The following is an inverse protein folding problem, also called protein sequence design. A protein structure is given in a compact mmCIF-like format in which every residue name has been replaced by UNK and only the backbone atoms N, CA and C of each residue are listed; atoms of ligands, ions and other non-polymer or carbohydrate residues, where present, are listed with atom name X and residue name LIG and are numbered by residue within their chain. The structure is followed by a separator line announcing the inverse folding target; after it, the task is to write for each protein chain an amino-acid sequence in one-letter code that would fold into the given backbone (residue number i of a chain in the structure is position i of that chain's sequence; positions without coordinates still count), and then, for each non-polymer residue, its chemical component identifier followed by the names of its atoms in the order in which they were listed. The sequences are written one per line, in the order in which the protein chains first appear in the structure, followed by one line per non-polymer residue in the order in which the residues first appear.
data_IF_437394146491
#
_entry.id   IF_437394146491
#
_cell.length_a   1.000
_cell.length_b   1.000
_cell.length_c   1.000
_cell.angle_alpha   90.00
_cell.angle_beta   90.00
_cell.angle_gamma   90.00
#
_symmetry.space_group_name_H-M   'P 1'
#
loop_
_entity.id
_entity.type
_entity.pdbx_description
1 polymer ?
#
# COMPACT_ATOMS: atom_id res chain seq x y z
N UNK A 1 7.31 -21.34 12.03
CA UNK A 1 7.35 -20.90 13.06
C UNK A 1 6.68 -19.71 12.88
N UNK A 2 5.31 -18.93 13.11
CA UNK A 2 4.66 -18.25 12.70
C UNK A 2 4.51 -16.66 13.93
N UNK A 3 4.94 -17.36 15.15
CA UNK A 3 4.90 -16.40 16.34
C UNK A 3 6.52 -15.36 16.29
N UNK A 4 7.42 -15.70 15.55
CA UNK A 4 8.78 -14.97 15.10
C UNK A 4 9.20 -14.47 13.65
N UNK A 5 8.28 -15.09 13.25
CA UNK A 5 8.15 -14.39 11.91
C UNK A 5 7.11 -13.46 11.21
N UNK A 6 6.09 -13.48 12.01
CA UNK A 6 5.07 -12.54 11.65
C UNK A 6 5.45 -11.49 11.32
N UNK A 7 5.43 -10.59 10.39
CA UNK A 7 5.25 -8.87 10.11
C UNK A 7 6.52 -9.25 9.86
N UNK A 8 7.29 -9.95 9.59
CA UNK A 8 8.48 -9.63 9.08
C UNK A 8 8.62 -9.96 7.65
N UNK A 9 8.38 -8.49 7.09
CA UNK A 9 8.81 -8.23 5.70
C UNK A 9 9.19 -7.26 4.83
N UNK A 10 9.24 -7.16 3.48
CA UNK A 10 9.61 -5.79 3.35
C UNK A 10 9.56 -5.44 1.77
N UNK A 11 9.18 -4.40 1.37
CA UNK A 11 8.47 -3.95 -0.06
C UNK A 11 8.88 -5.09 -1.31
N UNK A 12 10.04 -5.41 -1.54
CA UNK A 12 10.52 -6.70 -2.26
C UNK A 12 9.85 -7.80 -2.38
N UNK A 13 9.84 -8.44 -0.85
CA UNK A 13 9.23 -9.53 -0.48
C UNK A 13 7.64 -9.85 -0.85
N UNK A 14 6.80 -8.31 -0.49
CA UNK A 14 5.67 -8.21 -0.51
C UNK A 14 5.31 -8.23 -2.44
N UNK A 15 5.80 -7.44 -3.24
CA UNK A 15 5.94 -7.27 -4.67
C UNK A 15 5.97 -8.74 -5.20
N UNK A 16 7.52 -10.01 -4.49
CA UNK A 16 7.19 -11.30 -4.92
C UNK A 16 5.84 -11.95 -4.39
N UNK A 17 5.28 -11.73 -3.21
CA UNK A 17 3.91 -12.85 -2.71
C UNK A 17 3.36 -11.94 -4.02
N UNK A 18 2.70 -10.47 -3.91
CA UNK A 18 1.53 -10.06 -5.28
C UNK A 18 2.24 -10.74 -6.71
N UNK A 19 3.26 -10.96 -7.35
CA UNK A 19 3.49 -11.26 -8.38
C UNK A 19 3.19 -12.95 -8.26
N UNK A 20 3.36 -13.93 -7.25
CA UNK A 20 2.99 -14.59 -7.26
C UNK A 20 1.49 -14.97 -7.31
N UNK A 21 1.12 -13.94 -6.72
CA UNK A 21 -0.53 -14.75 -6.16
C UNK A 21 -1.59 -14.12 -7.94
N UNK A 22 -1.18 -13.19 -8.58
CA UNK A 22 -1.41 -12.28 -9.76
C UNK A 22 -1.25 -13.59 -10.74
N UNK A 23 -0.13 -14.58 -10.56
CA UNK A 23 0.25 -15.66 -11.76
C UNK A 23 -0.30 -16.73 -11.48
N UNK A 24 -0.77 -16.84 -10.22
CA UNK A 24 -1.58 -18.15 -9.42
C UNK A 24 -3.41 -17.94 -9.92
N UNK A 25 -3.66 -16.81 -9.41
CA UNK A 25 -4.99 -16.50 -10.01
C UNK A 25 -5.61 -16.23 -11.65
N UNK A 26 -4.32 -15.73 -11.93
CA UNK A 26 -4.41 -15.80 -13.78
C UNK A 26 -4.46 -16.95 -14.22
N UNK A 27 -3.32 -18.11 -13.66
CA UNK A 27 -3.76 -19.57 -14.56
C UNK A 27 -4.77 -20.20 -14.07
N UNK A 28 -5.93 -19.99 -12.85
CA UNK A 28 -7.32 -20.40 -12.48
C UNK A 28 -8.23 -20.02 -13.36
N UNK A 29 -8.14 -18.66 -13.18
CA UNK A 29 -9.21 -17.93 -14.32
C UNK A 29 -9.00 -18.69 -15.85
N UNK A 30 -7.85 -18.24 -16.51
CA UNK A 30 -7.70 -18.83 -17.46
C UNK A 30 -7.94 -20.66 -17.93
N UNK A 31 -7.54 -21.29 -16.90
CA UNK A 31 -8.53 -22.77 -16.54
C UNK A 31 -9.52 -22.71 -16.65
N UNK A 32 -10.77 -22.17 -15.92
CA UNK A 32 -11.69 -22.19 -15.80
C UNK A 32 -12.43 -21.66 -16.82
N UNK A 33 -12.35 -20.12 -17.37
CA UNK A 33 -12.73 -19.40 -17.99
C UNK A 33 -12.30 -19.16 -19.58
N UNK A 34 -11.36 -19.70 -19.87
CA UNK A 34 -10.45 -19.86 -21.19
C UNK A 34 -9.41 -18.18 -20.66
N UNK A 35 -8.53 -18.47 -22.12
CA UNK A 35 -6.99 -17.75 -21.74
C UNK A 35 -7.66 -16.23 -21.92
N UNK A 36 -7.26 -15.28 -20.69
CA UNK A 36 -7.42 -13.71 -20.99
C UNK A 36 -8.78 -13.16 -21.12
N UNK A 37 -9.81 -13.97 -20.47
CA UNK A 37 -11.31 -13.47 -20.60
C UNK A 37 -11.89 -13.46 -19.71
N UNK A 38 -11.32 -13.04 -18.32
CA UNK A 38 -11.59 -12.47 -16.87
C UNK A 38 -10.79 -11.00 -17.14
N UNK A 39 -10.89 -10.25 -16.46
CA UNK A 39 -10.19 -9.04 -16.22
C UNK A 39 -9.84 -9.35 -14.75
N UNK A 40 -8.59 -8.97 -14.79
CA UNK A 40 -7.90 -9.14 -13.36
C UNK A 40 -7.78 -7.73 -12.63
N UNK A 41 -7.91 -6.83 -11.36
CA UNK A 41 -8.11 -6.20 -10.61
C UNK A 41 -7.42 -6.13 -9.23
N UNK A 42 -6.10 -5.61 -9.28
CA UNK A 42 -5.70 -5.43 -8.33
C UNK A 42 -6.24 -4.22 -6.92
N UNK A 43 -6.37 -4.59 -5.85
CA UNK A 43 -7.06 -3.92 -4.73
C UNK A 43 -6.21 -3.89 -3.49
N UNK A 44 -5.64 -3.05 -3.10
CA UNK A 44 -4.87 -2.59 -1.76
C UNK A 44 -5.45 -1.50 -0.69
N UNK A 45 -6.01 -1.99 0.37
CA UNK A 45 -6.21 -1.07 1.30
C UNK A 45 -5.00 -0.90 2.05
N UNK A 46 -4.59 0.69 2.65
CA UNK A 46 -3.87 1.45 3.64
C UNK A 46 -2.33 1.06 2.88
N UNK A 47 -1.57 0.55 3.83
CA UNK A 47 -0.27 -0.58 3.83
C UNK A 47 -0.33 -0.97 2.11
N UNK A 48 -1.37 -1.97 1.98
CA UNK A 48 -1.52 -2.52 0.74
C UNK A 48 -2.24 -1.62 -0.04
N UNK A 49 -2.49 -0.47 -0.38
CA UNK A 49 -2.64 0.54 -1.22
C UNK A 49 -1.73 1.25 -1.69
N UNK A 50 -0.71 1.59 -0.59
CA UNK A 50 1.19 1.77 -1.33
C UNK A 50 1.69 0.80 -1.88
N UNK A 51 1.87 -0.66 -1.10
CA UNK A 51 2.14 -1.64 -2.01
C UNK A 51 1.61 -1.75 -3.55
N UNK A 52 0.36 -1.38 -4.03
CA UNK A 52 -0.23 -1.24 -4.94
C UNK A 52 0.08 -0.08 -5.80
N UNK A 53 0.45 1.05 -5.40
CA UNK A 53 1.23 2.00 -6.25
C UNK A 53 2.00 1.85 -6.70
N UNK A 54 3.30 1.20 -5.57
CA UNK A 54 4.52 0.74 -5.73
C UNK A 54 5.10 0.16 -6.54
N UNK A 55 4.21 -1.18 -6.80
CA UNK A 55 3.96 -2.34 -7.80
C UNK A 55 4.25 -1.93 -9.12
N UNK A 56 3.22 -1.03 -9.45
CA UNK A 56 3.39 -0.42 -10.98
C UNK A 56 3.82 0.61 -11.27
N UNK A 57 4.81 1.37 -10.25
CA UNK A 57 5.63 2.90 -10.50
C UNK A 57 7.38 2.77 -9.85
N UNK A 58 7.46 1.45 -9.74
CA UNK A 58 9.25 1.30 -9.66
C UNK A 58 9.83 1.02 -10.51
N UNK A 59 11.08 1.02 -10.23
CA UNK A 59 12.04 1.40 -11.00
C UNK A 59 11.85 -0.32 -11.52
N UNK A 60 11.73 -0.50 -13.09
CA UNK A 60 11.80 -1.67 -14.32
C UNK A 60 13.22 -2.18 -13.72
N UNK A 61 14.35 -1.89 -13.21
CA UNK A 61 15.08 -3.21 -12.66
C UNK A 61 14.73 -3.41 -11.74
N UNK A 62 13.51 -3.47 -11.13
CA UNK A 62 13.49 -4.21 -9.71
C UNK A 62 12.43 -4.89 -9.81
N UNK A 63 11.73 -5.66 -9.13
CA UNK A 63 10.37 -6.27 -8.65
C UNK A 63 9.47 -5.52 -8.32
N UNK A 64 8.53 -5.62 -9.07
CA UNK A 64 7.85 -6.62 -9.69
C UNK A 64 8.46 -6.87 -11.20
N UNK A 65 8.62 -8.12 -12.01
CA UNK A 65 8.58 -8.28 -13.42
C UNK A 65 7.24 -7.74 -14.16
N UNK A 66 7.64 -6.75 -15.58
CA UNK A 66 6.95 -6.03 -16.11
C UNK A 66 5.85 -6.62 -16.85
N UNK A 67 5.73 -8.20 -17.05
CA UNK A 67 4.84 -9.51 -17.65
C UNK A 67 3.81 -9.62 -15.99
N UNK A 68 4.56 -9.60 -15.35
CA UNK A 68 3.64 -9.46 -13.59
C UNK A 68 2.43 -8.30 -13.88
N UNK A 69 3.02 -7.02 -14.48
CA UNK A 69 2.17 -5.75 -14.54
C UNK A 69 1.38 -5.74 -15.53
N UNK A 70 1.29 -6.46 -16.43
CA UNK A 70 0.48 -6.85 -17.66
C UNK A 70 -0.83 -7.85 -17.49
N UNK A 71 -0.87 -8.79 -16.45
CA UNK A 71 -1.96 -9.64 -16.03
C UNK A 71 -2.97 -8.48 -15.59
N UNK A 72 -2.66 -7.47 -14.75
CA UNK A 72 -3.85 -6.58 -14.47
C UNK A 72 -4.73 -5.75 -15.27
N UNK A 73 -5.63 -5.18 -15.02
CA UNK A 73 -6.94 -4.67 -16.06
C UNK A 73 -6.96 -3.44 -15.19
N UNK A 74 -6.95 -3.29 -14.18
CA UNK A 74 -7.13 -2.04 -13.51
C UNK A 74 -6.50 -1.62 -11.99
N UNK A 75 -6.37 -0.82 -11.58
CA UNK A 75 -6.07 -0.39 -9.69
C UNK A 75 -6.77 -0.23 -8.90
N UNK A 76 -7.13 -0.53 -7.98
CA UNK A 76 -7.98 0.14 -6.65
C UNK A 76 -7.28 0.30 -5.78
N UNK A 77 -7.27 1.71 -5.40
CA UNK A 77 -6.11 2.03 -3.62
C UNK A 77 -7.20 2.51 -3.04
N UNK A 78 -7.18 1.67 -2.05
CA UNK A 78 -8.10 2.68 -0.36
C UNK A 78 -7.67 3.33 0.47
N UNK A 79 -7.79 4.07 1.17
CA UNK A 79 -7.30 5.15 2.22
C UNK A 79 -5.30 4.71 1.97
N UNK A 80 -4.68 4.94 0.36
CA UNK A 80 -3.14 4.71 0.36
C UNK A 80 -2.19 5.01 1.14
N UNK A 81 -1.62 3.90 1.89
CA UNK A 81 -0.08 5.01 2.48
C UNK A 81 0.64 5.46 1.26
N UNK A 82 0.16 6.49 1.26
CA UNK A 82 1.41 7.03 0.21
C UNK A 82 2.38 8.09 1.35
N UNK A 83 1.64 8.82 2.44
CA UNK A 83 2.12 9.43 3.70
C UNK A 83 1.46 9.11 4.74
N UNK A 84 1.82 9.41 5.56
CA UNK A 84 1.04 9.22 7.42
C UNK A 84 1.26 10.61 7.53
N UNK A 85 0.11 10.77 8.95
CA UNK A 85 0.33 11.61 10.18
C UNK A 85 1.42 11.12 10.78
N UNK A 86 2.17 11.12 10.74
CA UNK A 86 3.81 10.51 11.77
C UNK A 86 4.59 12.12 12.36
N UNK A 87 4.91 11.37 14.08
CA UNK A 87 4.93 12.73 14.47
C UNK A 87 6.44 13.01 14.24
N UNK A 88 7.06 12.55 13.65
CA UNK A 88 8.68 12.83 12.98
C UNK A 88 8.69 13.11 11.90
N UNK A 89 9.14 13.87 11.64
CA UNK A 89 9.77 14.78 9.63
C UNK A 89 10.25 13.21 9.31
N UNK A 90 9.80 12.88 8.21
CA UNK A 90 10.16 11.47 7.50
C UNK A 90 11.70 11.60 6.87
N UNK A 91 12.29 13.38 6.81
CA UNK A 91 13.60 13.34 6.59
C UNK A 91 14.66 13.14 8.07
N UNK A 92 13.98 13.27 8.89
CA UNK A 92 15.12 12.64 10.47
C UNK A 92 14.81 11.05 10.06
N UNK A 93 13.45 10.48 10.48
CA UNK A 93 12.90 9.50 11.20
C UNK A 93 13.55 8.17 9.44
N UNK A 94 13.48 8.52 8.60
CA UNK A 94 13.91 7.03 7.66
C UNK A 94 15.73 7.08 7.73
N UNK A 95 16.51 8.07 7.36
CA UNK A 95 18.06 7.73 8.31
C UNK A 95 18.01 7.14 9.63
N UNK A 96 17.37 7.32 10.65
CA UNK A 96 17.65 6.74 11.66
C UNK A 96 17.13 4.97 12.22
N UNK A 97 15.99 5.05 10.90
CA UNK A 97 15.47 3.62 10.51
C UNK A 97 16.35 2.92 9.75
N UNK A 98 16.81 3.23 9.00
CA UNK A 98 18.01 3.27 7.86
C UNK A 98 18.79 2.16 8.96
N UNK A 99 19.60 3.13 10.01
CA UNK A 99 20.61 2.74 11.16
C UNK A 99 20.03 1.66 11.53
N UNK A 100 19.14 1.97 12.78
CA UNK A 100 18.18 0.64 13.59
C UNK A 100 18.47 -0.65 12.88
N UNK A 101 17.80 -0.71 11.31
CA UNK A 101 17.64 -1.72 10.64
C UNK A 101 19.19 -2.21 10.32
N UNK A 102 20.23 -1.86 10.22
CA UNK A 102 21.16 -2.33 9.95
C UNK A 102 22.06 -2.96 11.13
N UNK A 103 21.51 -2.45 12.63
CA UNK A 103 22.12 -3.06 13.70
C UNK A 103 21.21 -4.14 14.07
N UNK A 104 19.70 -3.79 14.52
CA UNK A 104 18.61 -4.28 14.83
C UNK A 104 17.25 -4.60 13.90
N UNK A 105 17.89 -5.83 12.35
CA UNK A 105 16.77 -6.16 11.92
C UNK A 105 15.56 -6.68 11.73
N UNK A 106 15.56 -7.70 13.24
CA UNK A 106 14.37 -7.74 13.72
C UNK A 106 13.18 -7.24 15.24
N UNK A 107 13.95 -6.09 15.06
CA UNK A 107 12.98 -4.95 15.55
C UNK A 107 11.76 -4.91 15.42
N UNK A 108 11.02 -5.40 16.53
CA UNK A 108 9.62 -4.52 16.35
C UNK A 108 9.19 -3.30 17.52
N UNK A 109 8.34 -2.91 16.87
CA UNK A 109 8.06 -1.58 17.75
C UNK A 109 6.47 -1.35 17.90
N UNK A 110 5.90 -0.60 19.16
CA UNK A 110 4.29 -0.38 19.06
C UNK A 110 3.98 0.59 18.28
N UNK A 111 4.21 0.75 17.10
CA UNK A 111 4.05 1.26 16.04
C UNK A 111 2.70 1.30 14.98
N UNK A 112 1.34 0.67 15.37
CA UNK A 112 0.50 0.63 14.97
C UNK A 112 -0.05 1.84 15.29
N UNK A 113 -1.50 2.38 14.28
CA UNK A 113 -1.70 3.30 14.47
C UNK A 113 -3.13 3.43 15.74
N UNK A 114 -3.92 4.41 16.63
CA UNK A 114 -4.58 3.84 17.59
C UNK A 114 -6.06 3.87 16.85
N UNK A 115 -6.40 2.17 17.02
CA UNK A 115 -7.69 1.87 17.12
C UNK A 115 -8.45 2.85 16.86
N UNK A 116 -9.27 4.07 17.82
CA UNK A 116 -9.69 5.00 17.14
C UNK A 116 -9.76 6.07 16.42
N UNK A 117 -8.90 5.95 15.65
CA UNK A 117 -8.10 6.83 14.33
C UNK A 117 -8.30 5.89 12.98
N UNK A 118 -8.76 4.87 13.42
CA UNK A 118 -8.94 4.11 12.13
C UNK A 118 -10.81 3.83 12.03
N UNK A 119 -11.04 3.93 12.85
CA UNK A 119 -12.97 3.36 12.44
C UNK A 119 -13.70 4.54 13.41
N UNK A 120 -15.15 4.99 12.82
CA UNK A 120 -15.84 6.00 14.09
C UNK A 120 -16.80 5.11 15.15
N UNK A 121 -16.59 3.67 14.18
CA UNK A 121 -17.65 2.66 15.05
C UNK A 121 -17.19 2.19 15.77
N UNK A 122 -18.05 2.32 17.12
CA UNK A 122 -17.25 1.37 18.58
C UNK A 122 -16.89 0.24 18.19
N UNK A 123 -17.86 -0.79 18.07
CA UNK A 123 -17.87 -1.88 17.69
C UNK A 123 -16.80 -2.48 16.75
N UNK A 124 -16.62 -1.95 15.91
CA UNK A 124 -15.14 -2.33 15.29
C UNK A 124 -14.15 -1.90 16.19
N UNK A 125 -13.72 -0.96 16.44
CA UNK A 125 -12.63 -0.52 17.57
C UNK A 125 -12.21 -1.25 18.57
N UNK A 126 -13.37 -1.69 19.20
CA UNK A 126 -13.38 -2.82 19.98
C UNK A 126 -12.73 -4.03 19.77
N UNK A 127 -13.94 -4.79 18.46
CA UNK A 127 -13.01 -5.94 17.87
C UNK A 127 -11.20 -5.86 17.26
N UNK A 128 -11.26 -4.64 16.98
CA UNK A 128 -9.72 -4.48 16.26
C UNK A 128 -8.38 -4.57 18.30
N UNK A 129 -9.42 -4.53 18.87
CA UNK A 129 -8.52 -4.11 20.05
C UNK A 129 -8.38 -5.72 20.83
N UNK A 130 -9.35 -6.51 20.99
CA UNK A 130 -9.22 -7.96 21.54
C UNK A 130 -8.79 -8.81 20.01
N UNK A 131 -8.77 -8.65 18.97
CA UNK A 131 -8.49 -9.73 17.98
C UNK A 131 -7.46 -10.51 17.90
N UNK A 132 -6.63 -11.48 18.57
CA UNK A 132 -5.54 -11.88 18.78
C UNK A 132 -4.93 -11.81 17.56
N UNK A 133 -5.06 -11.64 16.31
CA UNK A 133 -4.38 -11.40 15.12
C UNK A 133 -4.22 -9.70 15.05
N UNK A 134 -4.65 -8.74 15.35
CA UNK A 134 -4.37 -7.81 15.52
C UNK A 134 -2.80 -7.20 16.74
N UNK A 135 -2.16 -6.92 16.17
CA UNK A 135 -0.97 -5.98 16.75
C UNK A 135 -0.19 -4.51 16.64
N UNK A 136 -0.60 -4.20 17.83
CA UNK A 136 0.25 -2.58 17.53
C UNK A 136 1.77 -2.99 16.76
N UNK A 137 2.39 -4.32 17.63
CA UNK A 137 3.78 -3.98 17.01
C UNK A 137 4.06 -4.59 15.86
N UNK A 138 4.97 -3.74 15.30
CA UNK A 138 4.83 -3.71 13.70
C UNK A 138 6.60 -3.97 13.72
N UNK A 139 7.26 -5.07 12.91
CA UNK A 139 8.49 -4.95 12.76
C UNK A 139 8.85 -3.43 11.77
N UNK A 140 10.09 -2.94 12.25
CA UNK A 140 10.62 -1.38 11.62
C UNK A 140 10.91 -2.05 9.95
N UNK A 141 11.36 -3.23 9.59
CA UNK A 141 11.71 -3.31 8.65
C UNK A 141 10.59 -3.59 7.66
N UNK A 142 9.07 -3.68 7.77
CA UNK A 142 8.05 -3.53 7.46
C UNK A 142 7.50 -2.07 6.91
N UNK A 143 7.66 -1.33 7.76
CA UNK A 143 7.85 -0.10 7.45
C UNK A 143 8.64 1.03 6.74
N UNK A 144 10.01 0.22 6.60
CA UNK A 144 10.79 1.13 5.67
C UNK A 144 10.35 1.34 4.25
N UNK A 145 10.17 0.77 3.92
CA UNK A 145 9.39 0.60 2.49
C UNK A 145 8.40 1.77 2.17
N UNK A 146 7.15 1.86 2.65
CA UNK A 146 5.94 2.39 2.70
C UNK A 146 6.60 3.92 3.11
N UNK A 147 7.06 3.84 4.42
CA UNK A 147 7.86 5.53 4.39
C UNK A 147 8.45 6.34 4.16
N UNK A 148 9.70 5.24 2.82
CA UNK A 148 10.46 6.09 2.21
C UNK A 148 10.25 5.50 1.03
N UNK A 149 9.03 5.29 0.37
CA UNK A 149 8.45 4.84 -1.02
C UNK A 149 7.32 5.74 -1.19
N UNK A 150 6.63 5.79 -0.26
CA UNK A 150 5.04 6.45 -0.31
C UNK A 150 5.49 7.62 -0.84
N UNK A 151 5.92 8.47 0.33
CA UNK A 151 6.12 9.94 -0.25
C UNK A 151 6.64 10.45 -1.78
N UNK A 152 7.74 9.45 -2.26
CA UNK A 152 8.80 9.22 -3.39
C UNK A 152 7.49 8.77 -4.54
N UNK A 153 6.69 8.05 -4.26
CA UNK A 153 5.32 8.07 -5.60
C UNK A 153 5.29 9.18 -5.68
N UNK A 154 4.54 10.07 -4.43
CA UNK A 154 3.70 11.15 -5.22
C UNK A 154 4.45 11.98 -5.77
N UNK A 155 6.08 12.29 -5.14
CA UNK A 155 6.89 13.24 -5.80
C UNK A 155 7.35 13.09 -7.02
N UNK A 156 7.40 11.85 -7.43
CA UNK A 156 8.57 11.43 -9.01
C UNK A 156 7.69 9.82 -9.45
N UNK A 157 7.45 9.28 -8.52
CA UNK A 157 7.90 8.05 -9.25
C UNK A 157 6.18 7.79 -9.68
N UNK A 158 5.23 8.41 -9.67
CA UNK A 158 4.09 8.68 -9.97
C UNK A 158 3.96 8.80 -12.12
N UNK A 159 4.98 9.29 -12.58
CA UNK A 159 5.88 9.15 -14.06
C UNK A 159 5.59 7.72 -14.70
N UNK A 160 5.92 7.03 -13.77
CA UNK A 160 6.52 5.20 -14.38
C UNK A 160 4.58 4.96 -14.05
N UNK A 161 3.31 5.15 -13.91
CA UNK A 161 2.54 4.77 -13.38
C UNK A 161 2.18 4.30 -15.38
N UNK A 162 1.74 3.23 -15.37
CA UNK A 162 1.48 2.59 -16.75
C UNK A 162 -0.16 3.26 -17.08
N UNK A 163 0.56 3.66 -18.69
CA UNK A 163 -0.28 4.20 -19.42
C UNK A 163 -1.99 3.97 -19.69
N UNK A 164 -2.06 2.50 -19.36
CA UNK A 164 -2.86 1.67 -20.25
C UNK A 164 -4.16 1.88 -18.96
N UNK A 165 -3.51 1.80 -17.40
CA UNK A 165 -3.52 1.24 -15.78
C UNK A 165 -4.68 1.99 -15.53
N UNK A 166 -6.19 1.81 -15.45
CA UNK A 166 -6.46 2.70 -15.21
C UNK A 166 -6.34 2.24 -13.37
N UNK A 167 -7.02 3.40 -12.76
CA UNK A 167 -6.70 3.81 -11.47
C UNK A 167 -8.17 4.52 -10.63
N UNK A 168 -8.82 3.30 -9.30
CA UNK A 168 -9.72 4.41 -8.81
C UNK A 168 -8.88 4.07 -7.62
N UNK A 169 -8.50 5.88 -6.93
CA UNK A 169 -8.84 6.05 -5.35
C UNK A 169 -10.03 6.03 -4.65
N UNK A 170 -9.73 5.82 -3.71
CA UNK A 170 -10.91 5.80 -2.66
C UNK A 170 -10.43 6.54 -1.66
N UNK A 171 -10.45 7.49 -0.59
CA UNK A 171 -9.87 7.73 0.67
C UNK A 171 -11.19 8.67 1.43
N UNK A 172 -10.83 8.64 2.97
CA UNK A 172 -11.67 9.72 3.43
C UNK A 172 -11.11 10.59 3.51
N UNK A 173 -11.74 12.50 3.53
CA UNK A 173 -11.49 13.35 4.02
C UNK A 173 -10.73 13.07 5.48
N UNK A 174 -11.36 12.58 6.24
CA UNK A 174 -11.29 12.77 8.12
C UNK A 174 -10.32 11.23 7.87
N UNK A 175 -9.38 10.60 7.07
CA UNK A 175 -8.95 10.15 7.76
C UNK A 175 -7.29 10.07 8.51
N UNK A 176 -7.28 10.01 9.67
CA UNK A 176 -6.33 10.63 10.87
C UNK A 176 -5.13 9.82 10.65
N UNK A 177 -5.04 8.20 9.98
CA UNK A 177 -3.92 7.50 9.43
C UNK A 177 -3.11 7.82 8.22
N UNK A 178 -3.67 7.80 7.19
CA UNK A 178 -3.18 8.39 5.73
C UNK A 178 -3.38 9.27 5.30
N UNK A 179 -2.62 9.79 4.45
CA UNK A 179 -2.93 11.78 4.21
C UNK A 179 -3.96 11.73 2.80
N UNK A 180 -5.09 12.15 2.90
CA UNK A 180 -5.79 12.31 2.03
C UNK A 180 -5.01 13.30 0.59
N UNK A 181 -4.60 14.44 1.47
CA UNK A 181 -3.69 15.08 0.32
C UNK A 181 -3.27 15.29 -0.18
N UNK A 182 -2.17 13.47 -0.03
CA UNK A 182 -1.23 12.97 -1.12
C UNK A 182 -2.33 11.89 -2.31
N UNK A 183 -3.27 11.55 -1.70
CA UNK A 183 -3.88 11.23 -2.64
C UNK A 183 -4.13 11.86 -3.48
N UNK A 184 -4.90 12.35 -2.66
CA UNK A 184 -5.24 13.60 -4.51
C UNK A 184 -4.06 14.51 -5.22
N UNK A 185 -2.88 14.71 -4.34
CA UNK A 185 -1.51 14.97 -5.29
C UNK A 185 -1.36 14.07 -6.73
N UNK A 186 -1.51 12.38 -6.12
CA UNK A 186 -1.26 11.61 -6.73
C UNK A 186 -2.19 11.52 -8.47
N UNK A 187 -3.71 11.67 -7.86
CA UNK A 187 -4.43 12.26 -8.55
C UNK A 187 -4.40 13.39 -9.77
N UNK A 188 -4.12 14.11 -8.98
CA UNK A 188 -3.78 15.60 -9.93
C UNK A 188 -2.58 15.48 -10.97
N UNK A 189 -1.29 14.71 -10.23
CA UNK A 189 -0.61 14.31 -11.14
C UNK A 189 -0.70 12.97 -12.11
N UNK A 190 -1.50 12.09 -12.31
CA UNK A 190 -1.77 11.16 -13.12
C UNK A 190 -2.46 11.89 -14.19
N UNK A 191 -3.93 12.87 -13.76
CA UNK A 191 -4.40 13.42 -14.47
C UNK A 191 -3.97 14.73 -15.23
N UNK A 192 -2.81 15.25 -15.04
CA UNK A 192 -2.06 16.06 -16.04
C UNK A 192 -0.67 15.33 -17.00
N UNK A 193 -0.93 13.83 -16.41
CA UNK A 193 -0.19 12.91 -17.73
C UNK A 193 -1.27 12.69 -18.52
N UNK A 194 -2.44 12.74 -18.45
CA UNK A 194 -3.70 12.19 -19.37
C UNK A 194 -3.83 10.68 -19.03
N UNK A 195 -3.86 10.29 -17.59
CA UNK A 195 -3.93 8.81 -17.61
C UNK A 195 -5.15 8.58 -16.67
N UNK A 196 -5.84 7.59 -17.02
CA UNK A 196 -7.03 7.28 -16.70
C UNK A 196 -7.43 6.85 -15.22
N UNK A 197 -7.65 7.84 -14.46
CA UNK A 197 -7.87 8.27 -13.05
C UNK A 197 -9.00 8.47 -12.35
N UNK A 198 -9.60 7.96 -11.39
CA UNK A 198 -10.60 8.68 -10.50
C UNK A 198 -10.26 8.62 -9.34
N UNK A 199 -10.77 9.82 -9.24
CA UNK A 199 -10.73 9.75 -6.78
C UNK A 199 -11.75 10.45 -6.83
N UNK A 200 -12.42 9.17 -5.63
CA UNK A 200 -13.65 9.14 -4.97
C UNK A 200 -13.67 9.74 -3.46
N UNK A 201 -14.21 10.77 -3.02
CA UNK A 201 -13.22 11.35 -1.76
C UNK A 201 -14.68 11.33 -0.59
N UNK A 202 -14.40 10.43 0.43
CA UNK A 202 -15.52 10.39 1.25
C UNK A 202 -16.01 11.57 2.49
N UNK A 203 -16.54 12.65 2.31
CA UNK A 203 -16.62 13.74 3.33
C UNK A 203 -16.56 12.86 4.64
N UNK A 204 -15.57 13.92 5.77
CA UNK A 204 -15.62 13.37 6.91
C UNK A 204 -15.18 11.98 7.52
N UNK A 205 -14.87 10.31 6.46
CA UNK A 205 -14.83 9.56 6.45
C UNK A 205 -13.27 9.09 7.27
N UNK A 206 -13.39 8.12 8.41
CA UNK A 206 -11.82 7.79 8.59
C UNK A 206 -11.44 6.92 7.61
N UNK A 207 -10.35 6.07 8.22
CA UNK A 207 -9.56 5.13 7.81
C UNK A 207 -10.15 4.10 7.50
N UNK A 208 -11.12 3.16 8.19
CA UNK A 208 -11.93 2.39 7.58
C UNK A 208 -13.62 3.02 7.77
#
# INVERSE_FOLDING_TARGET
NRATTHGWTSWPDQFRDVSCMLRLTRARLDERWGKDTVPLYLMGHSMGGGITAAFFTRDPASPPEEEVKQLVSGAILMSPWLDIHFPIPTAVGIPVMRSVLRWFPTIKLPLGPPSKDLCRESAVVQDARVNPLSSCYVHVRCLYGPLSGGPQIVAEDYRRWPERLPLLICHGTGDKVTRWDCSKKLYDHLKGLGRSVQLVSFTGFYHE
#
